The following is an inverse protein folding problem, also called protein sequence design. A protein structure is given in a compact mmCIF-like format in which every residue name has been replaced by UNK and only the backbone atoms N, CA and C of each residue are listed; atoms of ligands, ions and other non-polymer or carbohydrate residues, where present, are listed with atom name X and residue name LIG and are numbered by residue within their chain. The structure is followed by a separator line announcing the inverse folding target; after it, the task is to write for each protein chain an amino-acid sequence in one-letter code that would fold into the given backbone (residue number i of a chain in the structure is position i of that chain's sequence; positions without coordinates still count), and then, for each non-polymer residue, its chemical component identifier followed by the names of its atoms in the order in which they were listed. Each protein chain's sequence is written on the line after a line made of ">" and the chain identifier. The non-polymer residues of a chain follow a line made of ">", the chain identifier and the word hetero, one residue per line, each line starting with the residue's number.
data_IF_783360797098
#
_entry.id   IF_783360797098
#
_cell.length_a   1.000
_cell.length_b   1.000
_cell.length_c   1.000
_cell.angle_alpha   90.00
_cell.angle_beta   90.00
_cell.angle_gamma   90.00
#
_symmetry.space_group_name_H-M   'P 1'
#
loop_
_entity.id
_entity.type
_entity.pdbx_description
1 polymer ?
#
# COMPACT_ATOMS: atom_id res chain seq x y z
N UNK A 1 -2.05 -2.78 -9.05
CA UNK A 1 -2.68 -1.69 -7.82
C UNK A 1 -1.79 -2.26 -6.38
N UNK A 2 -1.55 -3.30 -5.51
CA UNK A 2 -0.64 -3.75 -4.37
C UNK A 2 0.76 -2.63 -4.50
N UNK A 3 1.47 -2.94 -5.55
CA UNK A 3 2.66 -2.26 -5.99
C UNK A 3 2.98 -0.81 -5.92
N UNK A 4 1.83 -0.11 -6.78
CA UNK A 4 1.29 1.32 -6.41
C UNK A 4 1.56 2.09 -5.17
N UNK A 5 0.95 1.30 -4.27
CA UNK A 5 0.45 1.58 -3.09
C UNK A 5 1.94 0.95 -2.03
N UNK A 6 2.38 0.02 -2.16
CA UNK A 6 3.71 -0.14 -1.07
C UNK A 6 4.90 0.56 -1.74
N UNK A 7 4.93 1.20 -3.24
CA UNK A 7 5.79 1.87 -3.81
C UNK A 7 5.83 3.50 -3.47
N UNK A 8 4.53 4.18 -3.60
CA UNK A 8 4.15 5.34 -2.57
C UNK A 8 4.51 5.06 -0.86
N UNK A 9 4.17 3.90 -0.12
CA UNK A 9 4.48 4.00 1.00
C UNK A 9 6.12 4.08 1.45
N UNK A 10 7.30 3.41 0.89
CA UNK A 10 8.49 3.59 1.01
C UNK A 10 8.34 4.77 0.50
N UNK A 11 8.39 5.42 -1.02
CA UNK A 11 8.70 6.70 -1.11
C UNK A 11 8.77 7.42 -0.26
N UNK A 12 7.25 7.92 0.30
CA UNK A 12 7.24 8.63 1.25
C UNK A 12 8.17 8.63 2.83
N UNK A 13 8.48 7.46 3.44
CA UNK A 13 9.06 7.25 4.34
C UNK A 13 10.65 7.42 3.79
N UNK A 14 11.23 7.64 2.23
CA UNK A 14 12.55 8.10 2.11
C UNK A 14 12.23 9.40 2.25
N UNK A 15 11.39 10.00 2.04
CA UNK A 15 11.09 11.43 2.12
C UNK A 15 11.30 12.02 3.39
N UNK A 16 10.54 11.61 4.02
CA UNK A 16 10.18 11.83 5.46
C UNK A 16 12.04 11.62 5.81
N UNK A 17 12.35 10.59 5.65
CA UNK A 17 13.97 10.42 6.24
C UNK A 17 15.23 11.27 5.68
N UNK A 18 14.79 12.38 4.89
CA UNK A 18 15.63 13.67 4.08
C UNK A 18 16.40 12.58 3.29
N UNK A 19 15.81 11.83 2.73
CA UNK A 19 16.96 10.75 1.70
C UNK A 19 16.38 11.06 0.44
N UNK A 20 15.65 11.90 -0.38
CA UNK A 20 15.65 12.22 -1.35
C UNK A 20 16.64 11.93 -2.66
N UNK A 21 17.75 12.60 -2.58
CA UNK A 21 18.90 12.43 -3.55
C UNK A 21 19.19 10.97 -4.09
N UNK A 22 18.86 9.84 -3.07
CA UNK A 22 19.00 8.44 -3.40
C UNK A 22 17.76 7.75 -3.63
N UNK A 23 16.52 8.29 -3.02
CA UNK A 23 15.66 8.22 -3.85
C UNK A 23 15.41 8.88 -5.25
N UNK A 24 15.81 10.00 -5.63
CA UNK A 24 15.86 10.36 -7.39
C UNK A 24 17.11 9.57 -8.08
N UNK A 25 17.75 8.89 -7.89
CA UNK A 25 18.37 8.19 -8.01
C UNK A 25 18.03 6.67 -8.69
N UNK A 26 17.37 5.87 -7.91
CA UNK A 26 16.24 4.91 -8.12
C UNK A 26 15.05 5.14 -8.56
N UNK A 27 14.24 6.58 -8.73
CA UNK A 27 13.19 6.34 -9.52
C UNK A 27 13.90 6.93 -11.00
N UNK A 28 15.19 7.24 -10.90
CA UNK A 28 15.78 7.38 -12.38
C UNK A 28 16.44 6.36 -13.30
N UNK A 29 16.34 5.31 -12.33
CA UNK A 29 16.95 3.82 -12.84
C UNK A 29 15.50 2.81 -13.08
N UNK A 30 14.45 3.45 -12.49
CA UNK A 30 13.47 2.60 -13.29
C UNK A 30 12.98 3.13 -13.86
N UNK A 31 13.04 4.71 -14.13
CA UNK A 31 12.34 5.33 -16.06
C UNK A 31 13.14 4.67 -17.13
N UNK A 32 14.57 4.11 -16.62
CA UNK A 32 15.34 3.80 -17.90
C UNK A 32 14.78 2.61 -17.86
N UNK A 33 14.84 1.76 -17.05
CA UNK A 33 14.14 0.57 -16.86
C UNK A 33 12.85 0.34 -17.85
N UNK A 34 11.75 0.92 -17.55
CA UNK A 34 10.32 1.29 -17.98
C UNK A 34 10.01 1.62 -19.45
N UNK A 35 11.10 2.41 -19.89
CA UNK A 35 11.36 2.95 -21.32
C UNK A 35 12.30 1.81 -22.24
N UNK A 36 13.29 1.75 -21.42
CA UNK A 36 13.71 0.21 -22.07
C UNK A 36 12.43 -1.12 -22.57
N UNK A 37 12.18 -1.52 -21.61
CA UNK A 37 11.01 -2.53 -22.07
C UNK A 37 10.04 -2.17 -22.62
N UNK A 38 9.76 -0.70 -22.34
CA UNK A 38 8.74 -0.30 -22.96
C UNK A 38 9.01 -0.59 -24.89
N UNK A 39 10.16 -0.23 -25.19
CA UNK A 39 10.69 -0.48 -26.56
C UNK A 39 10.21 -1.45 -27.05
N UNK A 40 10.97 -2.63 -26.12
CA UNK A 40 11.50 -4.02 -26.92
C UNK A 40 10.05 -4.94 -26.68
N UNK A 41 9.24 -4.51 -25.64
CA UNK A 41 7.85 -5.33 -25.18
C UNK A 41 6.78 -4.72 -25.85
N UNK A 42 6.35 -3.23 -26.55
CA UNK A 42 5.30 -2.43 -27.31
C UNK A 42 5.37 -3.23 -28.64
N UNK A 43 6.39 -3.08 -29.20
CA UNK A 43 6.35 -3.64 -30.55
C UNK A 43 5.85 -4.86 -30.87
N UNK A 44 6.27 -6.08 -30.10
CA UNK A 44 6.30 -7.56 -29.86
C UNK A 44 4.47 -7.86 -29.50
N UNK A 45 4.11 -7.14 -28.32
CA UNK A 45 2.98 -7.45 -27.52
C UNK A 45 2.12 -6.38 -27.22
N UNK A 46 2.37 -5.35 -27.63
CA UNK A 46 0.94 -4.11 -27.57
C UNK A 46 0.71 -3.90 -26.42
N UNK A 47 -0.37 -3.65 -26.53
CA UNK A 47 -0.85 -3.13 -25.11
C UNK A 47 -0.53 -4.27 -23.60
N UNK A 48 -0.94 -5.51 -24.14
CA UNK A 48 -0.46 -6.42 -23.32
C UNK A 48 1.26 -6.28 -22.49
N UNK A 49 2.24 -5.75 -23.52
CA UNK A 49 3.78 -5.71 -23.24
C UNK A 49 3.60 -3.95 -22.48
N UNK A 50 2.28 -3.00 -22.48
CA UNK A 50 2.77 -1.81 -22.02
C UNK A 50 2.19 -2.57 -20.43
N UNK A 51 1.17 -3.44 -20.07
CA UNK A 51 0.78 -3.69 -19.01
C UNK A 51 1.73 -4.21 -18.01
N UNK A 52 2.41 -5.21 -18.65
CA UNK A 52 3.74 -5.87 -18.05
C UNK A 52 4.89 -5.20 -17.88
N UNK A 53 5.32 -4.27 -18.30
CA UNK A 53 6.08 -3.41 -18.46
C UNK A 53 5.73 -2.30 -17.19
N UNK A 54 4.62 -2.21 -17.09
CA UNK A 54 4.27 -1.03 -16.11
C UNK A 54 4.12 -2.07 -14.47
N UNK A 55 3.76 -2.92 -14.87
CA UNK A 55 3.35 -4.06 -13.70
C UNK A 55 4.97 -4.31 -12.85
N UNK A 56 6.41 -4.60 -13.83
CA UNK A 56 7.34 -5.03 -13.19
C UNK A 56 8.13 -3.70 -13.07
N UNK A 57 7.62 -2.43 -13.84
CA UNK A 57 8.26 -1.11 -13.21
C UNK A 57 7.80 -0.94 -11.80
N UNK A 58 6.18 -0.85 -11.30
CA UNK A 58 5.43 -0.93 -9.87
C UNK A 58 6.60 -1.53 -8.98
N UNK A 59 6.31 -3.01 -9.26
CA UNK A 59 7.40 -4.05 -8.60
C UNK A 59 9.00 -3.68 -8.34
N UNK A 60 9.55 -2.67 -9.56
CA UNK A 60 11.20 -2.62 -9.33
C UNK A 60 11.13 -1.40 -8.03
N UNK A 61 9.95 -0.18 -8.20
CA UNK A 61 10.03 0.66 -7.35
C UNK A 61 9.88 0.04 -6.18
N UNK A 62 8.76 -0.90 -5.97
CA UNK A 62 8.95 -1.44 -4.27
C UNK A 62 9.76 -1.74 -3.93
N UNK A 63 10.34 -2.53 -4.45
CA UNK A 63 11.61 -3.87 -4.11
C UNK A 63 13.08 -2.90 -4.12
N UNK A 64 13.35 -1.73 -4.74
CA UNK A 64 14.54 -1.01 -5.02
C UNK A 64 14.35 0.10 -3.28
N UNK A 65 12.98 0.60 -3.51
CA UNK A 65 12.65 1.83 -2.81
C UNK A 65 12.60 1.32 -0.77
N UNK A 66 12.07 -0.05 -0.83
CA UNK A 66 11.83 -1.05 0.36
C UNK A 66 13.15 -1.12 0.67
N UNK A 67 13.82 -2.08 -0.24
CA UNK A 67 15.85 -2.20 0.20
C UNK A 67 16.37 -0.69 0.70
N UNK A 68 16.21 0.23 0.51
CA UNK A 68 16.57 1.37 0.50
C UNK A 68 16.42 2.12 1.85
N UNK A 69 15.12 1.66 2.49
CA UNK A 69 14.39 2.08 3.96
C UNK A 69 15.11 1.19 4.70
N UNK A 70 14.89 0.00 4.22
CA UNK A 70 16.45 -0.77 4.76
C UNK A 70 17.27 -0.56 5.54
N UNK A 71 18.21 -0.22 4.15
CA UNK A 71 19.46 0.21 4.45
C UNK A 71 19.68 1.42 5.05
N UNK A 72 18.82 2.23 4.58
CA UNK A 72 19.31 3.66 4.86
C UNK A 72 18.88 4.21 6.52
N UNK A 73 17.55 3.57 6.54
CA UNK A 73 16.32 4.09 7.71
C UNK A 73 16.53 3.48 9.08
N UNK A 74 16.75 1.98 8.53
CA UNK A 74 16.74 0.66 9.18
C UNK A 74 15.28 0.78 9.68
N UNK A 75 14.20 1.23 8.56
CA UNK A 75 12.90 1.39 8.85
C UNK A 75 12.40 0.01 8.39
N UNK A 76 11.34 -1.06 9.40
CA UNK A 76 10.62 -2.57 8.78
C UNK A 76 9.50 -1.93 9.15
N UNK A 77 8.72 -2.39 8.23
CA UNK A 77 7.35 -2.25 8.26
C UNK A 77 6.05 -2.85 9.07
N UNK A 78 5.80 -2.37 9.99
CA UNK A 78 4.66 -3.37 10.89
C UNK A 78 3.40 -4.12 10.52
N UNK A 79 3.85 -5.42 10.32
CA UNK A 79 2.84 -6.62 9.64
C UNK A 79 1.65 -6.91 11.12
N UNK A 80 1.21 -5.71 11.68
CA UNK A 80 0.58 -6.14 12.84
C UNK A 80 -0.79 -6.39 12.23
N UNK A 81 -2.04 -6.90 12.58
CA UNK A 81 -3.19 -7.30 11.92
C UNK A 81 -2.95 -7.38 10.49
N UNK A 82 -2.03 -8.01 9.99
CA UNK A 82 -2.23 -8.18 8.67
C UNK A 82 -3.27 -9.74 8.10
N UNK A 83 -3.19 -10.38 9.09
CA UNK A 83 -3.94 -11.57 9.30
C UNK A 83 -5.73 -11.14 9.19
N UNK A 84 -5.99 -10.40 10.07
CA UNK A 84 -6.91 -9.78 10.03
C UNK A 84 -7.84 -9.13 8.95
N UNK A 85 -7.15 -8.31 8.21
CA UNK A 85 -7.25 -7.94 6.64
C UNK A 85 -7.50 -8.74 5.72
N UNK A 86 -6.45 -9.97 5.06
CA UNK A 86 -6.08 -10.62 4.65
C UNK A 86 -7.47 -11.56 4.70
N UNK A 87 -8.12 -11.88 5.65
CA UNK A 87 -9.08 -12.78 6.31
C UNK A 87 -10.08 -12.09 6.24
N UNK A 88 -10.59 -11.00 6.51
CA UNK A 88 -11.84 -10.27 6.06
C UNK A 88 -11.99 -9.75 4.46
N UNK A 89 -10.91 -9.73 3.57
CA UNK A 89 -10.91 -9.81 2.48
C UNK A 89 -11.60 -10.94 1.63
N UNK A 90 -11.11 -12.10 2.09
CA UNK A 90 -10.91 -13.59 1.59
C UNK A 90 -12.67 -13.81 1.87
N UNK A 91 -13.37 -13.56 3.05
CA UNK A 91 -14.61 -13.66 3.59
C UNK A 91 -15.16 -12.40 2.70
N UNK A 92 -15.16 -11.50 2.44
CA UNK A 92 -15.76 -10.27 1.46
C UNK A 92 -15.44 -11.04 -0.11
N UNK A 93 -14.36 -11.63 -0.76
CA UNK A 93 -14.61 -12.41 -1.88
C UNK A 93 -15.01 -13.81 -1.94
N UNK A 94 -15.12 -14.32 -0.85
CA UNK A 94 -16.12 -15.25 -0.48
C UNK A 94 -17.51 -15.18 -0.58
N UNK A 95 -18.20 -14.16 0.01
CA UNK A 95 -19.52 -13.67 0.18
C UNK A 95 -19.85 -13.21 -1.45
N UNK A 96 -19.10 -12.59 -2.10
CA UNK A 96 -19.43 -12.14 -3.69
C UNK A 96 -19.12 -13.64 -4.32
N UNK A 97 -18.64 -14.30 -4.22
CA UNK A 97 -18.57 -15.92 -5.25
C UNK A 97 -19.69 -16.63 -4.56
N UNK A 98 -20.20 -17.24 -3.64
CA UNK A 98 -21.22 -17.38 -2.93
C UNK A 98 -22.36 -16.93 -3.34
N UNK A 99 -22.66 -15.47 -2.91
CA UNK A 99 -24.29 -14.70 -3.19
C UNK A 99 -24.03 -14.42 -4.44
N UNK A 100 -23.68 -14.69 -5.89
CA UNK A 100 -23.32 -14.51 -6.96
C UNK A 100 -24.54 -14.30 -7.80
N UNK A 101 -26.27 -14.52 -7.46
CA UNK A 101 -27.10 -14.71 -7.74
C UNK A 101 -27.98 -13.36 -7.04
N UNK A 102 -27.34 -12.45 -6.51
CA UNK A 102 -28.38 -11.59 -5.70
C UNK A 102 -27.53 -9.87 -6.69
N UNK A 103 -28.87 -9.25 -6.57
CA UNK A 103 -28.88 -7.98 -7.31
C UNK A 103 -27.60 -7.26 -6.97
N UNK A 104 -26.64 -6.89 -7.91
CA UNK A 104 -25.40 -6.25 -8.12
C UNK A 104 -25.39 -5.01 -7.04
N UNK A 105 -26.56 -4.79 -6.71
CA UNK A 105 -26.47 -3.31 -5.80
C UNK A 105 -26.73 -4.02 -3.89
N UNK A 106 -27.56 -5.06 -3.94
CA UNK A 106 -27.26 -5.56 -2.67
C UNK A 106 -26.01 -6.36 -2.56
N UNK A 107 -25.78 -6.86 -3.20
CA UNK A 107 -24.19 -8.13 -3.05
C UNK A 107 -23.29 -7.26 -2.81
N UNK A 108 -22.99 -5.76 -3.48
CA UNK A 108 -22.03 -5.22 -3.31
C UNK A 108 -22.42 -4.36 -1.78
N UNK A 109 -23.45 -3.78 -0.90
CA UNK A 109 -23.59 -3.38 -0.17
C UNK A 109 -23.16 -4.24 0.95
N UNK A 110 -23.93 -5.66 0.69
CA UNK A 110 -23.56 -6.84 2.16
C UNK A 110 -22.08 -7.04 1.93
N UNK A 111 -21.53 -7.20 1.04
CA UNK A 111 -20.00 -7.42 1.07
C UNK A 111 -19.20 -6.38 1.55
N UNK A 112 -19.54 -5.44 1.17
CA UNK A 112 -18.52 -4.00 2.20
C UNK A 112 -19.05 -3.89 3.26
N UNK A 113 -20.39 -4.11 3.66
CA UNK A 113 -20.82 -4.05 5.55
C UNK A 113 -19.53 -5.01 5.90
N UNK A 114 -19.66 -6.37 5.35
CA UNK A 114 -19.22 -7.53 5.90
C UNK A 114 -17.62 -7.47 6.06
N UNK A 115 -17.03 -6.74 4.94
CA UNK A 115 -15.44 -6.82 5.32
C UNK A 115 -15.43 -5.63 6.15
N UNK A 116 -16.05 -4.36 6.69
CA UNK A 116 -16.19 -3.61 7.60
C UNK A 116 -16.35 -4.24 8.90
N UNK A 117 -17.33 -4.82 8.93
CA UNK A 117 -17.48 -5.51 10.09
C UNK A 117 -16.25 -6.05 10.82
N UNK A 118 -15.99 -7.13 9.68
CA UNK A 118 -14.67 -7.86 10.28
C UNK A 118 -13.22 -7.05 10.41
N UNK A 119 -13.40 -6.48 9.94
CA UNK A 119 -11.93 -5.37 10.31
C UNK A 119 -12.61 -4.76 11.83
N UNK A 120 -13.68 -4.62 12.17
CA UNK A 120 -14.00 -4.06 13.39
C UNK A 120 -13.89 -4.67 14.21
N UNK A 121 -14.27 -5.98 14.01
CA UNK A 121 -14.42 -7.22 14.99
C UNK A 121 -13.04 -7.71 15.13
N UNK A 122 -11.99 -7.28 14.36
CA UNK A 122 -10.41 -8.08 14.65
C UNK A 122 -9.61 -6.54 15.60
N UNK A 123 -10.36 -5.69 15.55
CA UNK A 123 -9.97 -4.64 16.00
C UNK A 123 -8.76 -3.94 14.76
N UNK A 124 -9.07 -4.78 13.70
CA UNK A 124 -7.65 -3.95 12.67
C UNK A 124 -7.93 -2.03 12.61
N UNK A 125 -9.14 -1.92 12.72
CA UNK A 125 -9.43 -0.31 12.91
C UNK A 125 -9.82 -0.23 14.62
N UNK A 126 -9.39 0.53 15.87
CA UNK A 126 -9.59 0.74 16.76
C UNK A 126 -10.33 2.00 16.43
N UNK A 127 -11.56 1.69 17.86
CA UNK A 127 -12.12 3.02 17.67
C UNK A 127 -11.48 4.41 18.16
N UNK A 128 -10.55 4.13 18.89
CA UNK A 128 -9.77 5.37 19.21
C UNK A 128 -9.10 6.01 18.17
N UNK A 129 -8.27 5.69 17.02
CA UNK A 129 -7.52 5.89 15.98
C UNK A 129 -8.86 6.60 14.90
N UNK A 130 -9.89 5.99 14.89
CA UNK A 130 -10.69 6.70 14.20
C UNK A 130 -11.35 8.15 14.86
N UNK A 131 -11.56 8.25 16.65
CA UNK A 131 -11.68 9.15 16.90
C UNK A 131 -11.29 10.05 17.14
N UNK A 132 -9.34 9.90 17.04
CA UNK A 132 -8.92 11.08 16.79
C UNK A 132 -8.13 11.71 15.35
N UNK A 133 -8.94 10.73 14.54
CA UNK A 133 -8.75 11.61 13.20
C UNK A 133 -9.79 12.45 12.91
N UNK A 134 -11.02 12.41 13.56
CA UNK A 134 -12.06 13.14 13.59
C UNK A 134 -12.27 14.44 14.64
N UNK A 135 -11.33 14.05 16.52
CA UNK A 135 -11.47 15.15 16.73
C UNK A 135 -9.68 16.39 16.65
N UNK A 136 -10.32 17.04 16.32
CA UNK A 136 -9.17 17.98 15.89
C UNK A 136 -8.32 18.48 17.17
N UNK A 137 -7.73 17.67 18.05
CA UNK A 137 -7.09 17.50 18.65
C UNK A 137 -5.68 17.23 18.13
N UNK A 138 -4.68 17.86 17.84
CA UNK A 138 -3.04 17.51 17.31
C UNK A 138 -2.28 16.94 18.48
N UNK A 139 -1.63 15.81 17.96
CA UNK A 139 -0.66 15.46 19.36
C UNK A 139 0.07 16.23 20.66
N UNK A 140 -1.12 16.43 21.22
CA UNK A 140 0.22 17.16 22.46
C UNK A 140 1.28 16.67 22.62
N UNK A 141 2.14 17.11 21.80
CA UNK A 141 3.76 17.26 21.98
C UNK A 141 4.24 17.09 23.77
N UNK A 142 4.67 16.10 24.35
CA UNK A 142 4.74 16.43 25.39
C UNK A 142 6.17 16.17 25.63
N UNK A 143 5.87 17.53 25.86
CA UNK A 143 7.16 17.66 26.01
C UNK A 143 8.46 16.77 27.02
N UNK A 144 9.63 16.61 25.82
CA UNK A 144 10.70 15.67 26.54
C UNK A 144 11.38 16.80 26.96
N UNK A 145 11.27 16.16 28.79
CA UNK A 145 12.42 17.08 29.72
C UNK A 145 13.13 16.52 29.03
N UNK A 146 14.47 17.53 29.31
CA UNK A 146 16.22 16.56 29.13
C UNK A 146 16.13 16.20 30.54
N UNK A 147 16.69 15.03 30.85
CA UNK A 147 17.27 14.42 31.75
C UNK A 147 18.59 15.21 31.99
N UNK A 148 18.46 15.74 33.06
CA UNK A 148 19.69 16.72 33.65
C UNK A 148 20.42 15.73 34.55
#
# INVERSE_FOLDING_TARGET
>A
MAFIFFGNFFTNVIIAGNQQRKLIAILFFCAIFNISLNLFLIPRFSYKGAAVTSSLTEFLVVVLSGAACWKLLKYVPSFEKIYAIVFSGLAMGGFLYIFSDLNFLVRLVASVTLYFALLWIFRAISTGEVLSLISRKGPEMSEYEPMT
#
